data_IF_057940093638
#
_entry.id   IF_057940093638
#
_cell.length_a   1.000
_cell.length_b   1.000
_cell.length_c   1.000
_cell.angle_alpha   90.00
_cell.angle_beta   90.00
_cell.angle_gamma   90.00
#
_symmetry.space_group_name_H-M   'P 1'
#
loop_
_entity.id
_entity.type
_entity.pdbx_description
1 polymer ?
#
# COMPACT_ATOMS: atom_id res chain seq x y z
N UNK A 1 -10.45 11.37 -10.54
CA UNK A 1 -10.58 13.10 -10.51
C UNK A 1 -9.25 12.78 -9.27
N UNK A 2 -7.95 13.98 -9.49
CA UNK A 2 -6.94 14.44 -9.10
C UNK A 2 -6.82 15.75 -8.47
N UNK A 3 -6.53 15.67 -7.25
CA UNK A 3 -6.39 16.92 -6.00
C UNK A 3 -4.97 17.18 -6.23
N UNK A 4 -4.56 18.28 -5.83
CA UNK A 4 -3.31 19.05 -5.85
C UNK A 4 -3.18 19.11 -4.30
N UNK A 5 -1.67 19.20 -3.88
CA UNK A 5 -1.48 18.75 -2.60
C UNK A 5 -0.06 19.65 -2.72
N UNK A 6 0.01 20.38 -1.31
CA UNK A 6 1.53 20.93 -1.59
C UNK A 6 1.82 20.27 -0.12
N UNK A 7 3.48 19.88 0.07
CA UNK A 7 3.59 19.32 0.95
C UNK A 7 5.50 20.02 0.86
N UNK A 8 5.96 20.13 2.36
CA UNK A 8 7.27 20.85 2.30
C UNK A 8 8.00 19.05 2.98
N UNK A 9 9.51 19.19 1.84
CA UNK A 9 9.96 17.92 2.06
C UNK A 9 11.09 18.24 2.21
N UNK A 10 12.05 17.14 2.96
CA UNK A 10 13.52 17.98 3.78
C UNK A 10 14.48 17.54 2.25
N UNK A 11 15.70 18.28 2.14
CA UNK A 11 16.38 18.55 1.17
C UNK A 11 16.79 16.98 0.64
N UNK A 12 17.43 16.26 1.58
CA UNK A 12 18.04 15.27 1.10
C UNK A 12 16.85 14.27 0.35
N UNK A 13 15.28 14.16 0.80
CA UNK A 13 14.37 13.25 -0.20
C UNK A 13 13.95 14.06 -1.09
N UNK A 14 14.35 15.68 -1.44
CA UNK A 14 13.61 15.98 -2.42
C UNK A 14 15.69 15.94 -3.25
N UNK A 15 16.46 15.75 -2.87
CA UNK A 15 17.72 15.45 -3.86
C UNK A 15 17.29 13.80 -4.43
N UNK A 16 16.99 13.37 -3.88
CA UNK A 16 16.74 11.62 -4.19
C UNK A 16 15.70 11.76 -5.11
N UNK A 17 14.14 12.24 -4.51
CA UNK A 17 13.66 12.30 -5.67
C UNK A 17 13.91 12.98 -7.24
N UNK A 18 14.57 13.76 -7.32
CA UNK A 18 15.01 14.64 -8.43
C UNK A 18 15.74 13.93 -9.04
N UNK A 19 16.89 12.92 -8.69
CA UNK A 19 17.83 12.29 -9.47
C UNK A 19 17.12 11.31 -9.84
N UNK A 20 16.07 10.53 -9.26
CA UNK A 20 15.11 9.38 -9.60
C UNK A 20 14.21 9.69 -10.67
N UNK A 21 13.88 11.14 -10.72
CA UNK A 21 13.01 11.52 -11.97
C UNK A 21 13.51 11.73 -13.16
N UNK A 22 14.57 12.12 -13.03
CA UNK A 22 15.90 12.73 -14.17
C UNK A 22 16.33 10.91 -14.67
N UNK A 23 17.05 9.92 -13.78
CA UNK A 23 17.06 8.23 -14.46
C UNK A 23 15.83 8.24 -15.31
N UNK A 24 14.69 7.88 -14.31
CA UNK A 24 13.36 7.45 -15.30
C UNK A 24 12.91 8.40 -16.30
N UNK A 25 13.39 9.43 -16.32
CA UNK A 25 12.76 10.70 -17.58
C UNK A 25 10.97 10.81 -17.40
N UNK A 26 11.27 11.11 -16.08
CA UNK A 26 9.80 11.27 -15.59
C UNK A 26 9.48 12.76 -14.96
N UNK A 27 8.65 13.15 -14.55
CA UNK A 27 8.47 14.39 -14.08
C UNK A 27 8.27 14.19 -12.55
N UNK A 28 8.23 15.37 -11.67
CA UNK A 28 8.82 15.40 -10.51
C UNK A 28 7.21 14.42 -9.59
N UNK A 29 6.38 14.71 -10.03
CA UNK A 29 5.04 14.18 -9.55
C UNK A 29 4.61 13.56 -10.02
N UNK A 30 5.44 12.73 -11.04
CA UNK A 30 4.99 10.94 -11.72
C UNK A 30 5.62 10.43 -10.69
N UNK A 31 6.82 10.99 -10.35
CA UNK A 31 7.91 9.90 -9.39
C UNK A 31 7.23 9.75 -7.82
N UNK A 32 6.86 10.89 -7.39
CA UNK A 32 6.15 11.26 -6.10
C UNK A 32 5.04 10.14 -6.30
N UNK A 33 4.26 10.25 -6.98
CA UNK A 33 3.08 9.02 -7.10
C UNK A 33 3.27 7.75 -7.12
N UNK A 34 4.41 7.44 -7.66
CA UNK A 34 4.65 6.07 -8.04
C UNK A 34 5.19 5.52 -6.50
N UNK A 35 5.87 6.18 -6.01
CA UNK A 35 6.57 5.93 -4.69
C UNK A 35 5.62 5.83 -3.68
N UNK A 36 4.76 6.91 -3.44
CA UNK A 36 3.65 6.57 -2.60
C UNK A 36 2.74 5.23 -3.02
N UNK A 37 2.44 4.71 -3.72
CA UNK A 37 1.73 2.96 -4.59
C UNK A 37 3.01 2.31 -4.00
N UNK A 38 4.17 2.07 -4.27
CA UNK A 38 5.00 1.66 -3.78
C UNK A 38 4.95 1.70 -2.21
N UNK A 39 4.73 2.70 -1.51
CA UNK A 39 4.72 3.10 -0.41
C UNK A 39 3.28 2.34 0.22
N UNK A 40 2.50 2.31 -0.35
CA UNK A 40 1.32 1.88 0.27
C UNK A 40 0.96 0.33 0.10
N UNK A 41 1.79 -0.27 -0.53
CA UNK A 41 1.75 -1.67 -0.89
C UNK A 41 2.90 -2.19 0.29
N UNK A 42 3.77 -1.64 0.81
CA UNK A 42 4.49 -1.71 1.62
C UNK A 42 3.79 -1.44 3.44
N UNK A 43 2.71 -0.53 3.39
CA UNK A 43 2.28 -0.77 4.46
C UNK A 43 0.95 -1.82 4.85
N UNK A 44 0.93 -1.79 3.45
CA UNK A 44 -0.53 -3.51 3.51
C UNK A 44 0.44 -4.25 3.98
N UNK A 45 1.57 -4.56 3.49
CA UNK A 45 2.17 -6.00 3.92
C UNK A 45 2.77 -5.91 5.08
N UNK A 46 3.19 -4.87 6.04
CA UNK A 46 3.50 -4.49 7.53
C UNK A 46 2.35 -5.25 7.72
N UNK A 47 1.35 -4.17 7.88
CA UNK A 47 0.25 -4.67 8.65
C UNK A 47 -0.41 -5.43 8.98
N UNK A 48 -0.52 -6.34 7.76
CA UNK A 48 -1.02 -7.44 7.68
C UNK A 48 0.22 -8.76 8.38
N UNK A 49 1.13 -8.57 8.13
CA UNK A 49 3.15 -9.23 8.75
C UNK A 49 2.87 -9.36 9.87
N UNK A 50 2.23 -8.06 10.36
CA UNK A 50 1.89 -7.92 12.32
C UNK A 50 0.72 -8.08 12.81
N UNK A 51 -0.32 -8.74 12.05
CA UNK A 51 -1.92 -9.06 12.82
C UNK A 51 -2.40 -7.74 12.75
N UNK A 52 -1.70 -6.93 12.61
CA UNK A 52 -3.22 -5.66 12.80
C UNK A 52 -4.24 -4.89 12.05
N UNK A 53 -4.05 -5.85 10.65
CA UNK A 53 -5.24 -6.15 9.72
C UNK A 53 -5.56 -7.11 8.83
N UNK A 54 -6.72 -7.37 8.55
CA UNK A 54 -7.43 -8.55 7.97
C UNK A 54 -6.72 -8.42 6.23
N UNK A 55 -6.90 -9.76 5.75
CA UNK A 55 -6.24 -9.69 4.02
C UNK A 55 -6.83 -8.80 3.24
N UNK A 56 -8.45 -8.40 3.44
CA UNK A 56 -8.87 -7.50 3.16
C UNK A 56 -8.94 -6.20 3.12
N UNK A 57 -8.11 -6.05 4.38
CA UNK A 57 -7.86 -4.37 4.95
C UNK A 57 -6.81 -3.67 4.21
N UNK A 58 -5.54 -4.97 4.65
CA UNK A 58 -4.29 -5.06 3.50
C UNK A 58 -4.46 -4.23 2.21
N UNK A 59 -5.14 -5.20 1.44
CA UNK A 59 -5.30 -4.98 -0.06
C UNK A 59 -5.68 -3.33 -0.64
N UNK A 60 -7.06 -2.89 0.60
CA UNK A 60 -7.21 -2.06 0.42
C UNK A 60 -6.35 -0.67 0.67
N UNK A 61 -5.44 -0.98 2.14
CA UNK A 61 -4.45 -0.04 2.03
C UNK A 61 -3.46 -0.10 0.74
N UNK A 62 -3.36 -1.14 -0.10
CA UNK A 62 -2.17 -1.40 -0.53
C UNK A 62 -3.00 -0.58 -2.06
N UNK A 63 -4.11 -0.31 -2.56
CA UNK A 63 -4.70 0.05 -3.58
C UNK A 63 -4.91 -1.06 -4.38
N UNK A 64 -4.97 -2.52 -3.70
CA UNK A 64 -5.12 -3.81 -4.80
C UNK A 64 -5.78 -4.04 -4.70
N UNK A 65 -6.62 -5.52 -5.54
CA UNK A 65 -7.15 -6.24 -5.27
C UNK A 65 -6.56 -6.98 -4.20
N UNK A 66 -7.83 -7.83 -3.98
CA UNK A 66 -7.40 -9.16 -3.05
C UNK A 66 -6.38 -10.17 -3.30
N UNK A 67 -6.85 -10.81 -4.63
CA UNK A 67 -6.21 -11.77 -5.22
C UNK A 67 -4.37 -11.32 -5.69
N UNK A 68 -4.61 -10.13 -6.11
CA UNK A 68 -3.22 -9.47 -6.85
C UNK A 68 -2.41 -9.67 -4.68
N UNK A 69 -2.83 -8.78 -3.85
CA UNK A 69 -2.80 -8.65 -2.73
C UNK A 69 -2.10 -10.40 -2.10
N UNK A 70 -2.66 -11.01 -2.55
CA UNK A 70 -2.00 -12.20 -1.62
C UNK A 70 -1.01 -13.05 -2.58
N UNK A 71 -0.45 -12.25 -3.57
CA UNK A 71 0.15 -12.44 -4.98
C UNK A 71 1.88 -11.80 -3.85
N UNK A 72 1.55 -10.46 -4.16
CA UNK A 72 2.61 -9.98 -2.86
C UNK A 72 2.53 -9.83 -2.04
N UNK A 73 2.12 -10.53 -0.57
CA UNK A 73 2.09 -11.30 0.53
C UNK A 73 3.56 -12.32 -0.05
N UNK A 74 2.99 -13.21 -0.82
CA UNK A 74 3.63 -14.55 -0.94
C UNK A 74 5.07 -13.67 -1.43
N UNK A 75 4.85 -12.88 -2.69
CA UNK A 75 6.60 -12.30 -2.84
C UNK A 75 7.46 -11.62 -1.27
N UNK A 76 6.86 -11.49 -0.88
CA UNK A 76 7.43 -10.97 0.87
C UNK A 76 7.49 -12.63 1.88
N UNK A 77 7.37 -13.83 1.44
CA UNK A 77 7.47 -14.44 2.02
C UNK A 77 6.13 -14.87 2.97
N UNK A 78 5.33 -14.06 2.92
CA UNK A 78 4.09 -13.98 3.75
C UNK A 78 2.90 -14.89 3.60
N UNK A 79 2.56 -15.55 4.51
CA UNK A 79 1.74 -16.55 4.17
C UNK A 79 0.11 -15.89 4.69
N UNK A 80 -1.09 -16.32 4.01
CA UNK A 80 -2.47 -16.04 3.78
C UNK A 80 -2.79 -17.42 4.59
N UNK A 81 -3.67 -16.83 5.60
CA UNK A 81 -5.04 -18.17 6.27
C UNK A 81 -6.44 -17.71 5.87
N UNK A 82 -6.72 -17.93 5.00
CA UNK A 82 -7.91 -18.01 4.01
C UNK A 82 -9.04 -18.21 5.32
N UNK A 83 -9.11 -18.95 5.79
CA UNK A 83 -10.19 -19.43 7.02
C UNK A 83 -9.76 -18.51 7.81
N UNK A 84 -8.87 -17.74 8.19
CA UNK A 84 -8.86 -16.98 9.74
C UNK A 84 -9.52 -15.37 8.82
N UNK A 85 -9.41 -15.01 7.52
CA UNK A 85 -9.28 -14.58 7.13
C UNK A 85 -10.72 -14.14 6.98
N UNK A 86 -11.53 -15.12 5.81
CA UNK A 86 -12.81 -15.20 5.86
C UNK A 86 -13.48 -14.86 7.34
N UNK A 87 -13.33 -15.45 8.60
CA UNK A 87 -13.76 -15.00 9.59
C UNK A 87 -13.53 -13.54 10.22
N UNK A 88 -12.47 -12.75 9.60
CA UNK A 88 -11.98 -11.08 10.18
C UNK A 88 -13.00 -9.97 9.09
N UNK A 89 -12.85 -10.99 8.26
CA UNK A 89 -14.13 -10.07 7.37
C UNK A 89 -15.23 -10.22 6.95
N UNK A 90 -15.70 -11.34 7.85
CA UNK A 90 -17.06 -11.01 8.20
C UNK A 90 -17.18 -10.33 9.37
N UNK A 91 -16.52 -9.94 10.38
CA UNK A 91 -16.28 -9.56 12.05
C UNK A 91 -16.41 -7.78 11.35
N UNK A 92 -15.35 -7.37 10.48
CA UNK A 92 -15.46 -6.21 9.92
C UNK A 92 -16.67 -5.99 8.94
N UNK A 93 -17.52 -7.00 8.55
CA UNK A 93 -18.56 -6.54 7.75
C UNK A 93 -19.83 -6.02 8.83
N UNK A 94 -19.86 -6.80 9.88
CA UNK A 94 -20.72 -7.11 11.39
C UNK A 94 -20.71 -5.52 11.26
N UNK A 95 -19.06 -5.13 11.95
CA UNK A 95 -19.29 -3.83 12.49
C UNK A 95 -19.62 -2.24 11.39
N UNK A 96 -19.66 -2.68 10.84
CA UNK A 96 -20.30 -1.90 9.39
C UNK A 96 -21.65 -1.49 9.40
N UNK A 97 -22.20 -2.92 9.67
CA UNK A 97 -23.82 -3.30 9.36
C UNK A 97 -24.05 -2.65 10.64
N UNK A 98 -23.67 -2.70 12.10
CA UNK A 98 -23.96 -2.14 13.33
C UNK A 98 -23.51 -1.13 13.76
#
# INVERSE_FOLDING_TARGET
MTKTMSIRMDRQNYEFISELSKEAKNDLSKTVRELVYKGRVMLGVEKYKKGEVSLGRAAHLAGLPVGQMINVLAEYGVKTNLEKEDYLESLEHLRRVW
#
